data_IF_310161076060
#
_entry.id   IF_310161076060
#
_cell.length_a   1.000
_cell.length_b   1.000
_cell.length_c   1.000
_cell.angle_alpha   90.00
_cell.angle_beta   90.00
_cell.angle_gamma   90.00
#
_symmetry.space_group_name_H-M   'P 1'
#
loop_
_entity.id
_entity.type
_entity.pdbx_description
1 polymer ?
#
# COMPACT_ATOMS: atom_id res chain seq x y z
N UNK A 1 -4.29 18.15 -13.56
CA UNK A 1 -3.88 17.47 -14.59
C UNK A 1 -5.49 17.03 -15.32
N UNK A 2 -5.45 17.70 -16.65
CA UNK A 2 -6.64 17.47 -17.95
C UNK A 2 -6.87 16.13 -17.77
N UNK A 3 -7.83 15.85 -18.61
CA UNK A 3 -8.38 14.45 -19.05
C UNK A 3 -7.32 14.07 -20.04
N UNK A 4 -7.30 14.93 -21.10
CA UNK A 4 -6.58 14.51 -22.13
C UNK A 4 -5.12 14.40 -22.49
N UNK A 5 -4.72 15.08 -21.42
CA UNK A 5 -2.92 14.97 -20.77
C UNK A 5 -2.52 13.89 -20.30
N UNK A 6 -3.55 13.62 -19.18
CA UNK A 6 -3.57 12.13 -18.66
C UNK A 6 -3.81 10.82 -20.16
N UNK A 7 -4.87 10.98 -20.77
CA UNK A 7 -4.47 9.96 -21.54
C UNK A 7 -2.98 10.17 -22.43
N UNK A 8 -2.40 11.19 -22.87
CA UNK A 8 -1.24 11.75 -23.40
C UNK A 8 -0.25 10.97 -22.70
N UNK A 9 0.02 11.08 -21.21
CA UNK A 9 0.94 10.48 -20.77
C UNK A 9 1.26 9.20 -20.08
N UNK A 10 -0.30 8.64 -20.21
CA UNK A 10 -0.44 6.74 -19.70
C UNK A 10 0.26 6.52 -21.43
N UNK A 11 0.08 7.02 -22.69
CA UNK A 11 0.27 6.66 -23.60
C UNK A 11 1.96 6.68 -23.86
N UNK A 12 2.24 7.72 -23.70
CA UNK A 12 3.78 7.80 -23.69
C UNK A 12 4.35 6.64 -22.31
N UNK A 13 4.04 6.32 -21.17
CA UNK A 13 4.45 5.69 -20.65
C UNK A 13 4.40 4.07 -21.42
N UNK A 14 3.55 4.16 -21.69
CA UNK A 14 3.16 2.56 -22.84
C UNK A 14 4.30 1.96 -23.39
N UNK A 15 4.76 3.30 -24.41
CA UNK A 15 5.68 3.69 -25.21
C UNK A 15 7.10 2.86 -25.09
N UNK A 16 7.15 3.34 -23.40
CA UNK A 16 8.85 3.65 -22.74
C UNK A 16 8.82 1.46 -22.32
N UNK A 17 7.64 0.90 -22.17
CA UNK A 17 7.63 -0.37 -21.90
C UNK A 17 7.63 -1.21 -23.49
N UNK A 18 7.34 -0.51 -24.20
CA UNK A 18 7.06 -1.18 -25.53
C UNK A 18 6.29 -2.29 -25.46
N UNK A 19 5.07 -2.08 -24.21
CA UNK A 19 4.14 -3.11 -24.80
C UNK A 19 2.90 -2.05 -25.59
N UNK A 20 1.91 -2.76 -25.93
CA UNK A 20 1.18 -2.89 -26.45
C UNK A 20 0.20 -1.81 -26.42
N UNK A 21 -0.14 -0.77 -26.94
CA UNK A 21 -0.90 0.64 -26.93
C UNK A 21 -2.78 -0.24 -25.93
N UNK A 22 -2.61 0.52 -24.85
CA UNK A 22 -3.78 0.40 -23.80
C UNK A 22 -3.93 -0.58 -23.21
N UNK A 23 -2.95 -1.29 -22.97
CA UNK A 23 -2.80 -2.20 -21.57
C UNK A 23 -2.68 -1.28 -20.40
N UNK A 24 -2.41 -0.15 -19.82
CA UNK A 24 -2.21 0.59 -19.13
C UNK A 24 -3.68 1.79 -19.30
N UNK A 25 -4.04 2.11 -20.58
CA UNK A 25 -5.34 2.76 -20.40
C UNK A 25 -6.49 2.34 -19.89
N UNK A 26 -6.51 2.25 -19.03
CA UNK A 26 -8.03 1.92 -18.29
C UNK A 26 -9.06 3.46 -18.11
N UNK A 27 -10.16 3.26 -18.03
CA UNK A 27 -11.25 4.55 -17.84
C UNK A 27 -10.79 5.28 -16.19
N UNK A 28 -10.55 4.17 -15.32
CA UNK A 28 -10.28 5.25 -14.02
C UNK A 28 -9.08 5.30 -13.80
N UNK A 29 -7.99 5.05 -14.13
CA UNK A 29 -6.87 4.90 -14.49
C UNK A 29 -6.01 6.52 -14.59
N UNK A 30 -4.94 7.43 -13.58
CA UNK A 30 -4.57 8.36 -13.68
C UNK A 30 -3.37 8.59 -13.36
N UNK A 31 -2.79 9.15 -13.85
CA UNK A 31 -1.19 9.29 -13.64
C UNK A 31 -0.96 10.41 -12.63
N UNK A 32 -0.05 9.89 -11.44
CA UNK A 32 0.18 10.69 -9.97
C UNK A 32 1.69 11.14 -9.93
N UNK A 33 2.74 10.88 -10.49
CA UNK A 33 4.29 11.14 -10.82
C UNK A 33 4.86 10.03 -10.95
N UNK A 34 6.22 10.34 -11.12
CA UNK A 34 7.22 9.39 -12.15
C UNK A 34 8.39 9.35 -11.29
N UNK A 35 9.40 8.77 -11.21
CA UNK A 35 10.90 9.10 -10.91
C UNK A 35 11.81 7.87 -10.62
N UNK A 36 12.77 7.76 -10.53
CA UNK A 36 14.27 6.76 -10.00
C UNK A 36 14.28 6.52 -9.03
N UNK A 37 13.72 5.32 -8.33
CA UNK A 37 14.78 4.68 -7.30
C UNK A 37 15.30 3.48 -7.32
N UNK A 38 16.33 3.70 -6.44
CA UNK A 38 17.44 2.74 -6.13
C UNK A 38 16.63 1.52 -5.44
N UNK A 39 16.22 0.41 -6.01
CA UNK A 39 15.66 -0.85 -5.58
C UNK A 39 16.88 -1.87 -4.79
N UNK A 40 16.71 -2.29 -3.47
CA UNK A 40 17.44 -3.34 -3.03
C UNK A 40 16.72 -4.52 -3.35
N UNK A 41 17.69 -5.50 -4.39
CA UNK A 41 17.56 -6.57 -4.52
C UNK A 41 18.03 -7.79 -4.39
N UNK A 42 18.36 -9.02 -4.37
CA UNK A 42 18.79 -10.02 -3.71
C UNK A 42 20.42 -10.22 -4.35
N UNK A 43 20.78 -9.58 -5.58
CA UNK A 43 21.76 -9.27 -5.75
C UNK A 43 22.43 -7.94 -5.96
N UNK A 44 22.01 -7.33 -4.73
CA UNK A 44 21.93 -6.02 -4.56
C UNK A 44 21.42 -4.44 -5.13
N UNK A 45 21.64 -3.57 -4.54
CA UNK A 45 20.76 -2.13 -5.26
C UNK A 45 20.60 -1.76 -6.94
N UNK A 46 19.51 -1.86 -7.44
CA UNK A 46 19.04 -1.73 -8.52
C UNK A 46 18.03 -0.41 -9.31
N UNK A 47 18.78 0.46 -10.30
CA UNK A 47 17.80 1.63 -10.81
C UNK A 47 16.63 0.92 -11.32
N UNK A 48 15.68 1.12 -10.78
CA UNK A 48 14.19 1.47 -11.11
C UNK A 48 13.60 2.66 -11.77
N UNK A 49 12.94 3.04 -12.69
CA UNK A 49 11.85 3.76 -12.81
C UNK A 49 10.46 3.68 -12.66
N UNK A 50 9.86 4.06 -11.54
CA UNK A 50 8.50 4.25 -10.63
C UNK A 50 7.82 5.07 -11.70
N UNK A 51 6.48 4.18 -11.36
CA UNK A 51 5.47 5.18 -12.23
C UNK A 51 4.25 5.15 -11.08
N UNK A 52 3.76 6.34 -10.29
CA UNK A 52 2.57 6.28 -8.99
C UNK A 52 0.97 6.72 -10.45
N UNK A 53 0.34 5.40 -10.40
CA UNK A 53 -1.08 5.82 -10.97
C UNK A 53 -2.05 6.23 -9.66
N UNK A 54 -3.28 6.13 -10.28
CA UNK A 54 -4.41 6.60 -9.29
C UNK A 54 -4.38 5.25 -8.53
N UNK A 55 -4.24 4.09 -9.21
CA UNK A 55 -4.76 2.49 -9.16
C UNK A 55 -3.73 1.68 -8.75
N UNK A 56 -2.61 1.86 -9.32
CA UNK A 56 -1.67 1.16 -9.11
C UNK A 56 -0.15 1.88 -9.15
N UNK A 57 0.80 0.94 -8.82
CA UNK A 57 2.25 1.44 -9.12
C UNK A 57 3.03 0.28 -9.89
N UNK A 58 3.45 0.97 -10.84
CA UNK A 58 4.62 0.35 -12.20
C UNK A 58 5.78 0.58 -11.72
N UNK A 59 7.04 -0.35 -11.92
CA UNK A 59 7.99 -0.09 -11.89
C UNK A 59 8.77 -0.81 -13.13
N UNK A 60 9.57 -0.59 -14.11
CA UNK A 60 10.55 -1.42 -14.37
C UNK A 60 11.93 -1.37 -14.73
N UNK A 61 12.93 -1.81 -15.36
CA UNK A 61 14.32 -1.39 -15.14
C UNK A 61 14.33 -0.33 -16.80
N UNK A 62 15.47 0.55 -16.67
CA UNK A 62 15.66 1.14 -17.26
C UNK A 62 16.88 0.48 -18.31
N UNK A 63 17.02 0.47 -19.81
CA UNK A 63 17.73 -0.26 -20.33
C UNK A 63 18.40 0.56 -21.78
N UNK A 64 19.28 0.93 -21.39
CA UNK A 64 20.79 1.45 -22.15
C UNK A 64 20.47 3.11 -22.31
N UNK A 65 20.97 3.73 -23.52
CA UNK A 65 20.50 4.75 -24.00
C UNK A 65 19.55 5.41 -24.49
N UNK A 66 18.63 4.70 -24.93
CA UNK A 66 17.31 4.46 -25.56
C UNK A 66 16.22 5.14 -24.61
N UNK A 67 16.26 5.46 -23.76
CA UNK A 67 14.83 5.59 -22.54
C UNK A 67 13.59 4.39 -22.29
N UNK A 68 14.70 3.21 -22.59
CA UNK A 68 13.33 2.13 -22.69
C UNK A 68 13.49 1.97 -21.51
N UNK A 69 12.29 0.94 -20.71
CA UNK A 69 12.02 0.12 -19.69
C UNK A 69 11.48 -1.32 -20.07
N UNK A 70 12.44 -2.22 -19.41
CA UNK A 70 12.06 -3.70 -19.32
C UNK A 70 11.46 -4.42 -18.08
N UNK A 71 11.13 -5.62 -18.17
CA UNK A 71 10.87 -6.16 -16.72
C UNK A 71 9.72 -5.28 -15.81
N UNK A 72 8.91 -4.92 -16.41
CA UNK A 72 7.59 -4.37 -15.83
C UNK A 72 6.86 -5.09 -14.61
N UNK A 73 6.61 -4.44 -13.78
CA UNK A 73 5.87 -5.16 -12.50
C UNK A 73 4.91 -4.04 -12.52
N UNK A 74 3.46 -4.77 -11.93
CA UNK A 74 2.53 -3.80 -11.59
C UNK A 74 1.89 -4.48 -10.26
N UNK A 75 1.28 -3.40 -9.21
CA UNK A 75 1.35 -3.58 -8.37
C UNK A 75 -0.22 -3.07 -7.79
N UNK A 76 -1.30 -3.36 -7.94
CA UNK A 76 -2.41 -2.78 -7.65
C UNK A 76 -1.95 -1.83 -6.10
N UNK A 77 -2.98 -0.67 -5.87
CA UNK A 77 -2.76 0.15 -4.77
C UNK A 77 -3.30 -0.60 -3.64
N UNK A 78 -4.86 -0.84 -4.07
CA UNK A 78 -5.81 -1.33 -3.03
C UNK A 78 -4.76 -2.76 -1.92
N UNK A 79 -4.04 -3.17 -2.56
CA UNK A 79 -2.63 -4.23 -1.81
C UNK A 79 -1.44 -4.09 -1.60
N UNK A 80 -0.95 -2.79 -1.79
CA UNK A 80 -0.01 -1.97 -1.48
C UNK A 80 0.26 -1.38 -0.09
N UNK A 81 1.01 -1.63 0.59
CA UNK A 81 1.53 -1.02 1.93
C UNK A 81 3.34 -0.16 1.93
N UNK A 82 3.53 0.79 2.19
CA UNK A 82 4.37 1.88 2.33
C UNK A 82 4.81 1.91 3.52
N UNK A 83 6.06 2.03 3.90
CA UNK A 83 6.40 2.71 5.29
C UNK A 83 7.72 3.36 5.41
N UNK A 84 8.01 4.51 5.91
CA UNK A 84 9.31 4.88 5.69
C UNK A 84 10.47 4.46 6.95
N UNK A 85 11.73 4.16 6.35
CA UNK A 85 12.86 3.86 7.11
C UNK A 85 13.51 5.09 8.09
N UNK A 86 14.14 5.10 9.27
CA UNK A 86 14.59 5.87 9.37
C UNK A 86 16.25 5.75 8.64
N UNK A 87 16.72 7.09 8.96
CA UNK A 87 18.16 6.88 8.12
C UNK A 87 18.93 6.67 9.26
N UNK A 88 20.19 5.57 9.06
CA UNK A 88 20.96 5.06 9.79
C UNK A 88 22.21 5.41 8.95
N UNK A 89 23.58 4.17 9.70
CA UNK A 89 24.73 4.20 8.75
C UNK A 89 24.14 3.36 7.63
N UNK A 90 23.43 2.61 7.53
CA UNK A 90 23.13 1.64 6.11
C UNK A 90 21.67 1.87 5.26
N UNK A 91 21.41 3.15 5.63
CA UNK A 91 20.03 3.48 4.86
C UNK A 91 19.81 5.15 5.27
N UNK A 92 19.84 5.72 3.82
CA UNK A 92 19.59 7.28 3.85
C UNK A 92 18.49 7.55 2.49
N UNK A 93 17.88 8.16 3.20
CA UNK A 93 16.10 8.60 2.27
C UNK A 93 16.04 6.70 1.74
N UNK A 94 15.30 6.17 2.56
CA UNK A 94 14.96 4.31 2.47
C UNK A 94 13.62 4.59 2.92
N UNK A 95 13.10 3.71 2.19
CA UNK A 95 11.27 3.21 2.69
C UNK A 95 11.07 1.84 2.27
N UNK A 96 10.57 1.55 3.05
CA UNK A 96 9.87 -0.17 2.33
C UNK A 96 8.45 -0.37 1.70
N UNK A 97 8.30 -0.62 0.53
CA UNK A 97 7.34 -1.15 -0.33
C UNK A 97 6.79 -2.60 0.04
N UNK A 98 5.73 -2.89 0.34
CA UNK A 98 4.89 -4.05 0.63
C UNK A 98 3.79 -4.27 -0.33
N UNK A 99 3.84 -5.59 -0.90
CA UNK A 99 2.92 -5.84 -2.31
C UNK A 99 2.43 -7.45 -1.47
N UNK A 100 1.88 -8.34 -1.97
CA UNK A 100 1.08 -9.40 -1.59
C UNK A 100 2.35 -10.33 -1.69
N UNK A 101 3.06 -10.47 -2.80
CA UNK A 101 4.22 -11.25 -3.50
C UNK A 101 5.08 -10.68 -2.98
N UNK A 102 5.81 -9.74 -2.48
CA UNK A 102 7.17 -8.84 -1.98
C UNK A 102 7.11 -8.03 -1.36
N UNK A 103 7.85 -7.89 -0.56
CA UNK A 103 8.45 -6.82 0.63
C UNK A 103 9.88 -6.39 -0.31
N UNK A 104 9.76 -5.17 -0.43
CA UNK A 104 10.97 -4.65 -0.83
C UNK A 104 11.90 -3.12 -0.11
N UNK A 105 13.11 -2.78 0.34
CA UNK A 105 13.48 -1.89 0.12
C UNK A 105 13.79 -0.83 -1.00
N UNK A 106 13.27 0.64 -1.17
CA UNK A 106 13.81 1.32 -2.04
C UNK A 106 14.34 2.44 -1.04
N UNK A 107 15.34 3.31 -2.07
CA UNK A 107 16.23 4.83 -1.58
C UNK A 107 16.18 5.57 -3.20
N UNK A 108 15.71 6.63 -2.52
CA UNK A 108 15.38 8.25 -3.06
C UNK A 108 16.74 9.10 -3.10
N UNK A 109 16.77 9.51 -3.99
CA UNK A 109 18.27 10.32 -4.14
C UNK A 109 17.97 11.59 -2.95
N UNK A 110 16.83 12.17 -2.59
CA UNK A 110 16.86 13.09 -1.71
C UNK A 110 16.03 12.58 -0.55
N UNK A 111 15.94 13.58 0.59
CA UNK A 111 14.96 13.62 1.96
C UNK A 111 13.75 14.08 1.21
N UNK A 112 13.40 15.23 0.59
CA UNK A 112 11.66 15.44 -0.01
C UNK A 112 11.59 14.75 -1.40
N UNK A 113 12.22 14.03 -2.08
CA UNK A 113 12.01 12.80 -3.12
C UNK A 113 11.36 11.97 -2.37
N UNK A 114 11.71 11.31 -0.71
CA UNK A 114 11.51 10.02 -0.04
C UNK A 114 9.99 10.58 0.87
N UNK A 115 9.94 11.77 1.07
CA UNK A 115 8.97 12.78 1.61
C UNK A 115 7.79 12.39 0.40
N UNK A 116 8.14 12.89 -0.67
CA UNK A 116 6.83 12.97 -1.80
C UNK A 116 6.18 11.61 -2.01
N UNK A 117 6.89 11.07 -2.45
CA UNK A 117 7.21 9.34 -2.54
C UNK A 117 6.17 8.36 -1.41
N UNK A 118 6.49 8.80 -0.13
CA UNK A 118 5.64 8.38 1.04
C UNK A 118 3.89 8.88 1.15
N UNK A 119 4.22 10.42 0.67
CA UNK A 119 3.22 10.93 0.60
C UNK A 119 1.92 11.06 -0.11
N UNK A 120 2.53 10.83 -1.82
CA UNK A 120 1.63 10.33 -2.45
C UNK A 120 1.43 8.73 -2.64
N UNK A 121 2.38 7.89 -2.14
CA UNK A 121 1.93 6.66 -2.21
C UNK A 121 1.06 6.82 -1.09
N UNK A 122 0.94 6.89 0.73
CA UNK A 122 0.27 6.99 1.41
C UNK A 122 -1.51 7.59 1.20
N UNK A 123 -1.35 8.63 0.00
CA UNK A 123 -3.16 9.18 -0.38
C UNK A 123 -3.42 8.08 -1.31
N UNK A 124 -2.93 7.43 -2.22
CA UNK A 124 -3.61 6.85 -3.48
C UNK A 124 -4.07 5.41 -2.91
N UNK A 125 -3.15 4.91 -1.72
CA UNK A 125 -3.11 3.60 -1.44
C UNK A 125 -4.30 3.94 -0.79
N UNK A 126 -4.84 4.81 0.24
CA UNK A 126 -6.31 4.84 0.75
C UNK A 126 -7.24 5.19 -0.29
N UNK A 127 -6.92 5.81 -1.36
CA UNK A 127 -8.04 5.79 -2.25
C UNK A 127 -8.32 4.54 -2.80
N UNK A 128 -7.56 3.91 -3.43
CA UNK A 128 -7.70 2.48 -4.05
C UNK A 128 -8.46 1.74 -2.99
N UNK A 129 -8.00 1.53 -1.51
CA UNK A 129 -8.55 0.83 -0.85
C UNK A 129 -10.62 1.48 -0.76
N UNK A 130 -10.73 2.81 -0.32
CA UNK A 130 -12.08 3.40 -0.29
C UNK A 130 -12.54 2.94 -1.32
N UNK A 131 -11.78 3.03 -2.98
CA UNK A 131 -12.88 2.25 -4.27
C UNK A 131 -13.25 1.56 -4.14
N UNK A 132 -12.56 0.50 -4.02
CA UNK A 132 -12.54 -1.06 -4.04
C UNK A 132 -13.35 -1.35 -2.41
N UNK A 133 -14.06 -1.07 -1.64
CA UNK A 133 -14.69 -1.08 -0.76
C UNK A 133 -16.02 -0.59 -0.66
N UNK A 134 -16.10 0.60 -1.72
CA UNK A 134 -17.32 0.96 -2.43
C UNK A 134 -17.79 0.09 -3.40
N UNK A 135 -17.35 -0.31 -4.24
CA UNK A 135 -17.10 -1.52 -5.53
C UNK A 135 -17.85 -2.67 -4.84
N UNK A 136 -17.36 -3.47 -3.71
CA UNK A 136 -18.08 -4.66 -3.16
C UNK A 136 -19.04 -3.96 -2.01
N UNK A 137 -19.58 -3.00 -1.80
CA UNK A 137 -20.72 -2.64 -0.93
C UNK A 137 -21.62 -2.50 -2.14
N UNK A 138 -21.05 -2.22 -3.20
CA UNK A 138 -22.42 -1.62 -4.51
C UNK A 138 -22.90 -3.10 -5.16
N UNK A 139 -22.02 -4.09 -5.02
CA UNK A 139 -21.94 -5.29 -5.49
C UNK A 139 -22.83 -6.33 -4.43
N UNK A 140 -22.90 -5.75 -3.08
CA UNK A 140 -23.72 -6.22 -2.01
C UNK A 140 -25.28 -5.91 -1.97
N UNK A 141 -25.11 -4.13 -2.14
CA UNK A 141 -26.48 -3.51 -3.02
C UNK A 141 -27.36 -4.42 -3.73
N UNK A 142 -26.73 -4.67 -4.69
CA UNK A 142 -27.14 -4.64 -5.87
C UNK A 142 -27.50 -5.93 -6.20
N UNK A 143 -27.59 -7.03 -4.84
CA UNK A 143 -27.54 -8.50 -4.59
C UNK A 143 -28.81 -8.95 -3.73
N UNK A 144 -29.36 -7.61 -2.96
CA UNK A 144 -29.82 -7.47 -1.97
C UNK A 144 -31.48 -7.45 -2.96
N UNK A 145 -32.82 -7.73 -2.23
CA UNK A 145 -33.80 -7.19 -2.48
C UNK A 145 -33.81 -5.81 -2.34
N UNK A 146 -35.08 -5.07 -2.62
CA UNK A 146 -35.25 -3.56 -3.09
C UNK A 146 -35.34 -3.30 -1.15
N UNK A 147 -36.34 -4.29 -0.55
CA UNK A 147 -36.57 -4.05 1.21
C UNK A 147 -34.97 -3.79 2.28
N UNK A 148 -34.43 -5.00 1.36
CA UNK A 148 -33.11 -5.20 2.02
C UNK A 148 -32.12 -4.07 1.85
N UNK A 149 -31.87 -3.74 0.26
CA UNK A 149 -31.18 -2.94 0.28
C UNK A 149 -31.02 -1.25 0.73
N UNK A 150 -32.86 -1.19 0.82
CA UNK A 150 -33.41 -0.16 1.46
C UNK A 150 -32.83 0.02 3.29
N UNK A 151 -33.05 -1.23 3.75
CA UNK A 151 -32.15 -1.23 5.39
C UNK A 151 -30.89 -1.70 5.10
N UNK A 152 -30.41 -1.54 4.02
CA UNK A 152 -28.77 -1.74 4.14
C UNK A 152 -28.03 -0.19 3.86
N UNK A 153 -28.81 0.72 2.39
CA UNK A 153 -28.83 1.84 2.65
C UNK A 153 -29.06 2.67 3.47
N UNK A 154 -30.19 2.56 4.36
CA UNK A 154 -30.15 3.53 5.57
C UNK A 154 -29.51 3.34 6.87
N UNK A 155 -28.67 2.03 6.90
CA UNK A 155 -27.88 1.87 7.95
C UNK A 155 -26.42 2.49 7.41
N UNK A 156 -26.21 2.92 6.40
CA UNK A 156 -25.00 3.87 5.90
C UNK A 156 -25.15 5.43 6.16
N UNK A 157 -26.44 6.46 6.34
CA UNK A 157 -26.67 7.35 6.21
C UNK A 157 -26.64 8.13 7.40
N UNK A 158 -25.60 9.08 8.13
CA UNK A 158 -25.62 10.09 8.73
C UNK A 158 -24.37 9.77 9.42
N UNK A 159 -24.36 11.10 11.03
CA UNK A 159 -23.01 11.05 11.86
C UNK A 159 -23.04 10.16 12.61
N UNK A 160 -21.32 10.04 12.63
CA UNK A 160 -20.47 8.98 13.38
C UNK A 160 -20.68 8.08 12.60
N UNK A 161 -19.49 8.06 11.77
CA UNK A 161 -19.15 7.24 10.61
C UNK A 161 -17.61 6.81 11.08
N UNK A 162 -16.98 5.80 10.36
CA UNK A 162 -15.78 5.24 10.80
C UNK A 162 -14.51 6.57 9.83
N UNK A 163 -13.86 7.05 10.68
CA UNK A 163 -12.71 7.90 10.22
C UNK A 163 -11.89 7.27 9.09
N UNK A 164 -11.70 6.16 8.88
CA UNK A 164 -10.75 5.24 7.87
C UNK A 164 -11.24 5.14 6.67
N UNK A 165 -12.55 4.63 6.83
CA UNK A 165 -13.30 4.14 5.67
C UNK A 165 -14.43 4.85 5.09
N UNK A 166 -14.96 6.07 5.99
CA UNK A 166 -15.54 7.17 6.07
C UNK A 166 -17.18 6.15 5.27
N UNK A 167 -17.00 5.00 5.43
CA UNK A 167 -18.23 4.02 4.40
C UNK A 167 -19.51 3.36 5.66
N UNK A 168 -18.75 2.65 7.28
CA UNK A 168 -19.73 2.08 8.12
C UNK A 168 -19.58 3.43 9.00
N UNK A 169 -21.16 3.33 9.12
CA UNK A 169 -21.67 3.92 10.23
C UNK A 169 -21.71 3.27 11.80
N UNK A 170 -21.82 4.17 12.45
CA UNK A 170 -21.91 3.41 13.83
C UNK A 170 -22.93 3.67 14.48
N UNK A 171 -23.94 2.41 14.67
CA UNK A 171 -25.06 2.30 15.35
C UNK A 171 -24.79 2.77 16.78
N UNK A 172 -25.80 3.08 17.53
CA UNK A 172 -25.71 3.28 18.90
C UNK A 172 -24.62 2.11 19.87
N UNK A 173 -25.16 0.75 19.69
CA UNK A 173 -24.54 -0.43 20.31
C UNK A 173 -23.61 -0.94 19.31
N UNK A 174 -23.35 -0.08 18.30
CA UNK A 174 -22.01 -1.01 17.30
C UNK A 174 -21.02 -0.62 18.38
N UNK A 175 -19.64 -0.97 18.26
CA UNK A 175 -18.42 -1.04 19.17
C UNK A 175 -17.31 -0.32 18.21
N UNK A 176 -17.07 0.84 18.60
CA UNK A 176 -16.61 1.83 18.12
C UNK A 176 -14.69 1.24 18.64
N UNK A 177 -13.63 1.45 17.86
CA UNK A 177 -12.59 1.24 18.30
C UNK A 177 -11.59 2.42 17.46
N UNK A 178 -10.83 2.64 18.87
CA UNK A 178 -9.84 3.77 18.51
C UNK A 178 -8.91 3.40 18.39
N UNK A 179 -8.22 4.13 17.11
CA UNK A 179 -6.69 4.31 16.87
C UNK A 179 -5.33 4.25 18.25
N UNK A 180 -5.11 3.35 18.67
CA UNK A 180 -3.80 3.72 19.78
C UNK A 180 -2.66 4.39 19.01
N UNK A 181 -2.41 5.25 17.56
CA UNK A 181 -1.62 5.45 17.40
C UNK A 181 -2.11 7.19 16.60
N UNK A 182 -2.96 6.87 16.31
CA UNK A 182 -3.60 8.51 15.32
C UNK A 182 -5.11 8.87 15.85
N UNK A 183 -5.62 7.95 16.98
CA UNK A 183 -6.67 8.20 17.47
C UNK A 183 -8.38 8.12 17.01
N UNK A 184 -8.06 7.85 15.56
CA UNK A 184 -9.40 7.85 14.33
C UNK A 184 -9.96 6.81 15.06
N UNK A 185 -11.47 6.68 15.18
CA UNK A 185 -12.52 6.20 15.55
C UNK A 185 -12.98 5.39 13.95
N UNK A 186 -12.29 3.37 14.17
CA UNK A 186 -12.71 3.04 13.74
C UNK A 186 -13.76 2.40 13.56
N UNK A 187 -14.12 1.28 12.45
CA UNK A 187 -14.80 -0.13 12.72
C UNK A 187 -13.65 -0.95 12.87
N UNK A 188 -14.76 -1.80 12.77
CA UNK A 188 -13.75 -3.57 13.23
C UNK A 188 -13.01 -4.09 11.97
N UNK A 189 -13.41 -3.75 10.71
CA UNK A 189 -12.91 -4.18 9.59
C UNK A 189 -11.75 -3.03 9.07
N UNK A 190 -11.55 -1.68 10.10
CA UNK A 190 -10.63 -0.79 9.54
C UNK A 190 -9.77 -0.75 10.55
N UNK A 191 -9.56 -1.57 11.73
CA UNK A 191 -8.59 -1.51 13.29
C UNK A 191 -7.99 -3.11 12.62
N UNK A 192 -6.73 -3.03 13.19
CA UNK A 192 -6.07 -4.01 12.76
C UNK A 192 -5.43 -3.96 14.67
N UNK A 193 -5.89 -5.38 15.20
CA UNK A 193 -4.95 -5.77 16.29
C UNK A 193 -3.59 -6.70 16.07
N UNK A 194 -3.19 -6.25 16.74
CA UNK A 194 -1.49 -7.24 16.46
C UNK A 194 -0.61 -6.54 17.98
N UNK A 195 0.72 -7.67 17.29
CA UNK A 195 2.10 -7.25 18.45
C UNK A 195 2.33 -6.36 18.08
N UNK A 196 3.17 -4.90 18.42
CA UNK A 196 3.90 -4.31 18.25
C UNK A 196 5.29 -4.68 18.92
N UNK A 197 6.39 -5.06 18.39
CA UNK A 197 7.65 -5.23 19.24
C UNK A 197 8.30 -4.22 19.81
N UNK A 198 8.54 -3.23 19.65
CA UNK A 198 8.52 -1.87 20.02
C UNK A 198 7.91 -1.29 20.72
N UNK A 199 6.67 -1.43 21.30
CA UNK A 199 5.50 -1.46 22.30
C UNK A 199 5.19 -2.47 23.23
N UNK A 200 5.20 -3.53 22.76
CA UNK A 200 4.83 -4.59 23.77
C UNK A 200 4.90 -5.63 23.11
N UNK A 201 5.58 -6.64 23.92
CA UNK A 201 5.88 -8.10 23.30
C UNK A 201 4.41 -9.23 24.00
N UNK A 202 3.80 -8.97 24.53
CA UNK A 202 2.92 -9.55 25.09
C UNK A 202 1.55 -8.81 25.04
N UNK A 203 1.06 -7.75 25.31
CA UNK A 203 0.36 -7.08 24.54
C UNK A 203 -0.32 -6.70 23.24
N UNK A 204 -1.50 -6.74 22.82
CA UNK A 204 -1.72 -6.42 21.65
C UNK A 204 -2.22 -4.80 20.84
N UNK A 205 -1.73 -3.80 20.34
CA UNK A 205 -2.30 -2.45 20.05
C UNK A 205 -2.83 -2.76 18.77
N UNK A 206 -4.13 -1.62 19.19
CA UNK A 206 -4.89 -1.87 17.94
C UNK A 206 -4.95 -0.31 17.03
N UNK A 207 -4.34 -0.49 15.68
CA UNK A 207 -3.81 0.53 15.11
C UNK A 207 -4.73 0.82 13.16
N UNK A 208 -5.26 1.35 13.05
CA UNK A 208 -5.89 1.68 12.09
C UNK A 208 -5.19 1.43 10.78
N UNK A 209 -5.71 0.73 9.86
CA UNK A 209 -5.23 -0.16 8.75
C UNK A 209 -3.71 0.90 7.84
N UNK A 210 -4.39 1.84 8.17
CA UNK A 210 -3.26 2.91 7.48
C UNK A 210 -2.31 2.82 9.04
N UNK A 211 -2.03 3.29 10.43
CA UNK A 211 -0.86 3.28 10.74
C UNK A 211 -0.12 1.79 10.77
N UNK A 212 -1.25 0.64 10.92
CA UNK A 212 -0.62 -0.52 10.34
C UNK A 212 0.46 -0.98 9.60
N UNK A 213 -0.40 -0.44 8.03
CA UNK A 213 0.54 -0.77 6.98
C UNK A 213 1.72 0.32 7.20
N UNK A 214 1.70 1.29 7.64
CA UNK A 214 3.16 2.56 7.66
C UNK A 214 4.03 1.96 8.67
N UNK A 215 3.88 1.43 10.16
CA UNK A 215 4.27 1.40 10.80
C UNK A 215 3.78 0.08 11.87
N UNK A 216 3.03 -0.68 11.15
CA UNK A 216 2.22 -2.04 12.28
C UNK A 216 3.39 -3.30 12.00
N UNK A 217 4.74 -3.10 11.30
CA UNK A 217 5.05 -4.48 10.80
C UNK A 217 6.29 -3.92 11.21
N UNK A 218 7.00 -4.79 12.16
CA UNK A 218 8.24 -4.71 12.10
C UNK A 218 9.41 -4.97 11.16
N UNK A 219 10.34 -3.69 10.81
CA UNK A 219 11.31 -3.70 10.25
C UNK A 219 12.33 -4.57 9.94
N UNK A 220 12.21 -5.75 8.65
CA UNK A 220 12.84 -6.53 8.23
C UNK A 220 14.41 -6.44 8.39
N UNK A 221 14.73 -5.13 9.03
CA UNK A 221 16.29 -5.04 8.62
C UNK A 221 16.74 -5.03 10.76
N UNK A 222 15.97 -5.58 11.20
CA UNK A 222 15.96 -5.90 13.03
C UNK A 222 16.60 -7.90 12.81
N UNK A 223 16.51 -8.16 11.67
CA UNK A 223 16.95 -10.18 11.69
C UNK A 223 18.11 -10.19 10.82
N UNK A 224 18.49 -8.92 10.39
CA UNK A 224 19.74 -9.42 9.10
C UNK A 224 20.79 -8.86 10.12
N UNK A 225 21.20 -10.10 10.46
CA UNK A 225 22.82 -10.43 10.82
C UNK A 225 23.95 -9.76 10.04
N UNK A 226 24.38 -8.93 10.29
CA UNK A 226 25.81 -8.90 9.19
C UNK A 226 27.01 -9.49 10.05
N UNK A 227 27.86 -10.40 8.36
CA UNK A 227 28.59 -10.86 9.45
C UNK A 227 30.21 -9.63 9.15
N UNK A 228 31.10 -9.76 10.12
CA UNK A 228 32.33 -8.72 9.91
C UNK A 228 33.02 -8.27 8.17
N UNK A 229 32.18 -8.60 7.48
CA UNK A 229 32.71 -8.33 6.02
C UNK A 229 31.28 -7.31 5.54
N UNK A 230 30.41 -7.25 6.86
CA UNK A 230 29.08 -6.51 5.93
C UNK A 230 28.01 -6.99 5.30
N UNK A 231 28.10 -8.21 4.98
CA UNK A 231 27.33 -9.22 4.10
C UNK A 231 25.85 -9.46 4.87
N UNK A 232 24.63 -9.75 4.87
CA UNK A 232 23.79 -10.54 5.05
C UNK A 232 23.52 -11.44 5.65
N UNK A 233 23.79 -11.52 6.78
CA UNK A 233 23.30 -13.35 6.71
C UNK A 233 21.99 -13.49 7.48
N UNK A 234 21.43 -14.97 6.59
CA UNK A 234 20.16 -15.39 7.10
C UNK A 234 20.29 -15.82 8.36
N UNK A 235 20.16 -15.96 9.69
CA UNK A 235 19.75 -16.90 10.46
C UNK A 235 19.38 -17.51 10.32
N UNK A 236 20.25 -18.72 10.31
CA UNK A 236 19.36 -19.90 10.08
C UNK A 236 18.29 -20.52 11.37
N UNK A 237 16.96 -20.46 10.99
CA UNK A 237 15.75 -20.68 12.26
C UNK A 237 14.94 -19.47 11.72
N UNK A 238 14.58 -18.69 11.11
CA UNK A 238 13.22 -18.07 10.82
C UNK A 238 12.81 -18.93 9.45
N UNK A 239 12.11 -19.86 10.29
CA UNK A 239 10.83 -20.10 9.44
C UNK A 239 10.10 -19.34 9.03
N UNK A 240 9.48 -19.52 7.80
CA UNK A 240 8.70 -18.89 7.04
C UNK A 240 7.39 -18.46 8.31
N UNK A 241 7.18 -16.93 8.86
CA UNK A 241 6.49 -17.23 9.47
C UNK A 241 5.11 -16.82 8.88
N UNK A 242 4.28 -18.17 8.90
CA UNK A 242 2.95 -18.23 8.23
C UNK A 242 1.93 -17.21 8.94
N UNK A 243 1.89 -16.25 7.94
CA UNK A 243 0.70 -15.15 8.06
C UNK A 243 -0.48 -15.86 8.05
N UNK A 244 -1.57 -16.04 9.46
CA UNK A 244 -2.46 -16.32 9.65
C UNK A 244 -3.30 -15.76 8.55
N UNK A 245 -4.21 -16.21 7.52
CA UNK A 245 -5.42 -16.07 6.77
C UNK A 245 -6.37 -16.12 7.59
N UNK A 246 -6.81 -14.55 7.96
CA UNK A 246 -7.90 -14.16 8.79
C UNK A 246 -9.00 -15.29 7.78
N UNK A 247 -9.76 -15.59 8.59
CA UNK A 247 -10.58 -16.62 7.85
C UNK A 247 -11.97 -15.37 7.41
N UNK A 248 -11.75 -15.74 6.47
CA UNK A 248 -13.03 -15.24 5.56
C UNK A 248 -14.32 -16.38 6.07
N UNK A 249 -15.14 -16.00 6.95
CA UNK A 249 -16.45 -16.60 7.48
C UNK A 249 -17.32 -16.30 6.55
N UNK A 250 -17.53 -17.29 5.46
CA UNK A 250 -18.75 -17.02 4.65
C UNK A 250 -19.38 -17.74 5.26
N UNK A 251 -20.98 -17.72 5.01
CA UNK A 251 -22.03 -17.84 5.39
C UNK A 251 -22.83 -16.71 6.37
#
# INVERSE_FOLDING_TARGET
MDAQRNVGKIAEIEQLFGVTKGELAKSNRRYVMDGNLTKLSRNGPRLRRFFLFSDILLYGTPVGKLKRLTQHTIIPLSRLGVASLPDDEIHTNAFNIFSEQKTFTVYSATPEEKALWLEKLSLHVNEALRAEKAIKAADVASALNPGEAIKWAASRVGQGVCQSCEQTRFMPWTKRWTCERCEKICCSDCITDFIHPSISTTRSVRWCQQCYRMHGRPNFTQLLSFDEHGVPTNPSGVESIRYHRTRVHGV
#
